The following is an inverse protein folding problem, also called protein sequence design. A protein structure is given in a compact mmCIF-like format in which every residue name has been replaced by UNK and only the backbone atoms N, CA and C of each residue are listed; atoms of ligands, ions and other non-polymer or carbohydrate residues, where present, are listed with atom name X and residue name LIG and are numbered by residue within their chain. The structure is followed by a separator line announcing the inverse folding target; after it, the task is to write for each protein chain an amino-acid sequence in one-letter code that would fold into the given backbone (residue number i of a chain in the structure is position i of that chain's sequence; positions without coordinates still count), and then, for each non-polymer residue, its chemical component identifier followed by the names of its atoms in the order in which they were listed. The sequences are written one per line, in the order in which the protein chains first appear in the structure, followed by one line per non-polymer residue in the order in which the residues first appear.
data_IF_014624079857
#
_entry.id   IF_014624079857
#
_cell.length_a   1.000
_cell.length_b   1.000
_cell.length_c   1.000
_cell.angle_alpha   90.00
_cell.angle_beta   90.00
_cell.angle_gamma   90.00
#
_symmetry.space_group_name_H-M   'P 1'
#
loop_
_entity.id
_entity.type
_entity.pdbx_description
1 polymer ?
#
# COMPACT_ATOMS: atom_id res chain seq x y z
N UNK A 1 20.06 -14.93 -3.01
CA UNK A 1 19.94 -14.60 -4.11
C UNK A 1 19.12 -13.15 -4.18
N UNK A 2 19.66 -11.78 -4.47
CA UNK A 2 19.06 -10.56 -4.93
C UNK A 2 18.31 -10.32 -6.04
N UNK A 3 17.34 -10.91 -6.00
CA UNK A 3 15.94 -10.73 -7.56
C UNK A 3 16.25 -9.17 -7.58
N UNK A 4 16.64 -8.76 -9.20
CA UNK A 4 16.55 -7.27 -8.95
C UNK A 4 15.03 -6.76 -9.94
N UNK A 5 13.85 -6.38 -9.46
CA UNK A 5 12.88 -6.21 -9.80
C UNK A 5 12.81 -5.19 -11.26
N UNK A 6 12.53 -5.44 -12.10
CA UNK A 6 12.68 -4.72 -12.98
C UNK A 6 10.97 -3.51 -13.38
N UNK A 7 10.76 -2.67 -13.13
CA UNK A 7 9.31 -2.48 -13.26
C UNK A 7 8.54 -2.38 -15.03
N UNK A 8 7.57 -2.39 -14.80
CA UNK A 8 6.62 -2.33 -16.81
C UNK A 8 6.97 -0.59 -16.48
N UNK A 9 6.31 -0.38 -17.92
CA UNK A 9 6.44 1.25 -18.17
C UNK A 9 5.60 1.69 -17.27
N UNK A 10 4.24 1.50 -17.10
CA UNK A 10 2.87 1.64 -16.67
C UNK A 10 3.64 2.13 -14.82
N UNK A 11 3.94 0.92 -14.19
CA UNK A 11 4.72 0.94 -13.11
C UNK A 11 5.38 2.07 -12.80
N UNK A 12 6.63 2.49 -13.97
CA UNK A 12 7.43 3.33 -13.84
C UNK A 12 6.86 4.95 -14.17
N UNK A 13 6.00 4.91 -14.85
CA UNK A 13 5.06 6.43 -15.46
C UNK A 13 4.47 6.11 -13.70
N UNK A 14 3.90 5.65 -13.27
CA UNK A 14 2.82 5.75 -12.03
C UNK A 14 4.11 6.24 -10.88
N UNK A 15 4.84 5.95 -10.53
CA UNK A 15 5.90 6.48 -9.51
C UNK A 15 6.30 7.74 -10.12
N UNK A 16 6.36 8.10 -11.68
CA UNK A 16 6.37 9.86 -11.98
C UNK A 16 5.16 10.88 -11.63
N UNK A 17 4.09 9.81 -12.04
CA UNK A 17 3.15 10.48 -11.54
C UNK A 17 3.12 10.85 -10.29
N UNK A 18 3.12 9.85 -9.22
CA UNK A 18 3.55 10.53 -7.70
C UNK A 18 3.77 11.26 -6.95
N UNK A 19 5.13 12.01 -8.29
CA UNK A 19 5.73 13.23 -7.38
C UNK A 19 4.81 14.53 -7.83
N UNK A 20 3.58 14.42 -8.45
CA UNK A 20 3.14 15.64 -8.57
C UNK A 20 2.23 15.40 -6.69
N UNK A 21 2.17 17.28 -6.68
CA UNK A 21 2.06 17.76 -5.30
C UNK A 21 0.36 17.57 -4.88
N UNK A 22 0.08 16.43 -4.84
CA UNK A 22 -1.81 15.68 -4.52
C UNK A 22 -1.58 15.24 -3.16
N UNK A 23 -2.34 15.41 -2.56
CA UNK A 23 -3.13 14.20 -1.80
C UNK A 23 -3.12 12.89 -1.60
N UNK A 24 -3.18 12.51 -3.10
CA UNK A 24 -3.34 10.58 -2.94
C UNK A 24 -3.03 10.75 -4.65
N UNK A 25 -3.52 9.45 -4.53
CA UNK A 25 -3.10 8.78 -6.12
C UNK A 25 -4.16 7.09 -6.03
N UNK A 26 -5.15 7.64 -6.79
CA UNK A 26 -5.93 5.78 -7.45
C UNK A 26 -4.96 4.92 -8.36
N UNK A 27 -4.51 3.86 -7.73
CA UNK A 27 -3.72 3.29 -8.63
C UNK A 27 -4.45 2.07 -9.08
N UNK A 28 -5.17 2.40 -10.39
CA UNK A 28 -6.26 1.84 -11.17
C UNK A 28 -5.22 1.06 -12.52
N UNK A 29 -5.56 -0.31 -12.05
CA UNK A 29 -5.37 -1.16 -13.58
C UNK A 29 -6.07 -2.49 -13.16
N UNK A 30 -6.07 -3.26 -13.97
CA UNK A 30 -6.84 -4.30 -14.28
C UNK A 30 -5.45 -5.59 -13.37
N UNK A 31 -6.75 -6.53 -12.76
CA UNK A 31 -6.19 -8.34 -11.94
C UNK A 31 -4.87 -8.23 -12.65
N UNK A 32 -3.84 -8.80 -12.13
CA UNK A 32 -2.41 -9.24 -11.97
C UNK A 32 -1.72 -9.02 -12.80
N UNK A 33 -1.78 -7.23 -12.93
CA UNK A 33 -0.60 -6.33 -13.60
C UNK A 33 0.32 -5.66 -12.52
N UNK A 34 -0.06 -6.61 -11.54
CA UNK A 34 1.58 -5.85 -10.47
C UNK A 34 0.90 -4.85 -9.64
N UNK A 35 -0.01 -4.22 -9.29
CA UNK A 35 -0.23 -3.28 -8.12
C UNK A 35 0.47 -2.99 -6.92
N UNK A 36 0.12 -4.39 -6.76
CA UNK A 36 1.00 -4.68 -5.03
C UNK A 36 2.16 -4.06 -5.22
N UNK A 37 3.10 -4.02 -6.05
CA UNK A 37 4.42 -4.03 -6.66
C UNK A 37 4.75 -2.49 -6.80
N UNK A 38 3.64 -2.05 -7.82
CA UNK A 38 4.09 -0.98 -7.80
C UNK A 38 4.14 0.54 -6.65
N UNK A 39 2.77 0.25 -5.84
CA UNK A 39 2.48 0.96 -4.62
C UNK A 39 3.61 0.79 -3.67
N UNK A 40 4.22 -0.76 -3.52
CA UNK A 40 5.65 -0.55 -2.70
C UNK A 40 6.43 0.74 -3.46
N UNK A 41 6.89 0.23 -5.06
CA UNK A 41 7.41 1.18 -5.05
C UNK A 41 7.31 2.53 -5.36
N UNK A 42 6.31 2.86 -5.54
CA UNK A 42 5.70 4.39 -5.11
C UNK A 42 6.42 4.45 -3.60
N UNK A 43 6.28 4.19 -2.78
CA UNK A 43 6.65 4.09 -1.16
C UNK A 43 7.87 4.11 -1.00
N UNK A 44 8.85 3.44 -1.75
CA UNK A 44 10.08 3.60 -1.83
C UNK A 44 10.26 4.91 -2.65
N UNK A 45 10.27 5.24 -3.50
CA UNK A 45 10.29 6.38 -3.86
C UNK A 45 10.12 7.48 -3.31
N UNK A 46 9.01 7.59 -2.40
CA UNK A 46 8.81 8.66 -1.64
C UNK A 46 9.62 8.63 -0.20
N UNK A 47 10.49 7.70 0.03
CA UNK A 47 11.51 7.34 0.99
C UNK A 47 10.39 7.01 2.48
N UNK A 48 9.02 6.65 2.10
CA UNK A 48 8.51 5.98 3.54
C UNK A 48 9.11 5.63 4.34
N UNK A 49 9.00 6.20 5.68
CA UNK A 49 9.59 5.13 6.91
C UNK A 49 8.58 4.64 7.77
N UNK A 50 7.15 4.65 7.77
CA UNK A 50 6.18 4.10 8.17
C UNK A 50 4.99 3.90 7.21
N UNK A 51 4.13 3.25 6.83
CA UNK A 51 3.33 2.63 5.85
C UNK A 51 2.70 1.59 6.33
N UNK A 52 1.29 2.18 6.30
CA UNK A 52 -0.29 1.44 6.48
C UNK A 52 -0.55 0.95 5.45
N UNK A 53 -0.84 -0.71 5.43
CA UNK A 53 -1.31 -0.63 4.48
C UNK A 53 -2.70 -1.83 4.69
N UNK A 54 -4.07 -1.10 4.33
CA UNK A 54 -5.27 -1.80 4.64
C UNK A 54 -5.88 -2.91 3.97
N UNK A 55 -6.66 -3.68 3.96
CA UNK A 55 -7.68 -4.79 3.34
C UNK A 55 -8.90 -5.20 3.96
N UNK A 56 -9.95 -5.71 4.01
CA UNK A 56 -10.82 -6.07 4.93
C UNK A 56 -10.52 -7.66 4.50
N UNK A 57 -10.01 -8.36 3.73
CA UNK A 57 -9.70 -9.72 3.80
C UNK A 57 -8.41 -10.38 3.77
N UNK A 58 -8.56 -11.25 4.96
CA UNK A 58 -7.18 -11.46 5.49
C UNK A 58 -6.22 -12.30 4.84
N UNK A 59 -6.81 -12.90 3.54
CA UNK A 59 -5.88 -13.58 2.33
C UNK A 59 -5.09 -12.37 1.62
N UNK A 60 -5.74 -11.73 1.22
CA UNK A 60 -5.11 -10.44 0.33
C UNK A 60 -4.07 -9.50 1.50
N UNK A 61 -4.23 -9.65 2.84
CA UNK A 61 -3.12 -9.46 3.42
C UNK A 61 -2.00 -10.14 3.89
N UNK A 62 -2.15 -11.23 3.95
CA UNK A 62 -0.87 -11.96 3.40
C UNK A 62 -0.58 -12.05 2.40
N UNK A 63 -1.04 -11.90 0.89
CA UNK A 63 0.18 -11.60 -0.50
C UNK A 63 0.78 -10.53 0.16
N UNK A 64 0.21 -9.08 1.10
CA UNK A 64 0.92 -8.29 1.02
C UNK A 64 2.06 -8.67 1.79
N UNK A 65 2.06 -9.33 3.13
CA UNK A 65 3.34 -9.45 3.56
C UNK A 65 4.41 -10.12 3.33
N UNK A 66 4.13 -11.27 2.13
CA UNK A 66 4.95 -11.96 0.81
C UNK A 66 5.28 -10.61 0.16
N UNK A 67 4.84 -9.79 -0.73
CA UNK A 67 5.47 -8.91 -1.19
C UNK A 67 6.06 -7.74 -0.52
N UNK A 68 5.99 -7.19 0.29
CA UNK A 68 6.71 -6.68 1.02
C UNK A 68 8.14 -7.42 1.33
N UNK A 69 8.04 -9.10 1.94
CA UNK A 69 9.24 -9.38 2.06
C UNK A 69 9.97 -9.97 0.55
N UNK A 70 9.68 -9.82 -0.71
CA UNK A 70 9.62 -10.22 -1.84
C UNK A 70 10.21 -9.06 -2.36
N UNK A 71 9.98 -8.14 -1.72
CA UNK A 71 10.84 -6.71 -2.47
C UNK A 71 12.00 -6.45 -1.29
N UNK A 72 12.26 -7.12 -0.29
CA UNK A 72 12.92 -6.41 0.59
C UNK A 72 12.91 -5.28 1.29
N UNK A 73 11.84 -4.15 1.51
CA UNK A 73 11.34 -3.58 1.64
C UNK A 73 10.86 -3.12 3.38
N UNK A 74 10.96 -4.18 4.18
CA UNK A 74 10.67 -4.24 5.48
C UNK A 74 12.03 -3.49 6.19
N UNK A 75 13.44 -3.37 5.26
CA UNK A 75 14.84 -2.64 6.20
C UNK A 75 14.74 -1.11 6.31
N UNK A 76 14.56 -1.23 7.56
CA UNK A 76 14.19 0.21 8.18
C UNK A 76 13.23 1.10 7.76
N UNK A 77 12.10 0.00 7.63
CA UNK A 77 10.74 0.98 7.21
C UNK A 77 9.98 -0.03 8.15
N UNK A 78 9.09 0.86 8.98
CA UNK A 78 7.53 0.54 9.75
C UNK A 78 7.17 0.23 9.11
N UNK A 79 6.07 -1.01 8.80
CA UNK A 79 5.30 -1.66 7.75
C UNK A 79 3.81 -2.43 8.91
N UNK A 80 2.74 -1.32 9.03
CA UNK A 80 1.69 -2.38 9.14
C UNK A 80 0.76 -2.47 8.34
N UNK A 81 0.34 -4.36 8.33
CA UNK A 81 -0.25 -4.81 7.47
C UNK A 81 -2.04 -5.08 8.67
N UNK A 82 -3.07 -3.99 8.36
CA UNK A 82 -3.62 -4.69 9.16
C UNK A 82 -5.48 -4.42 8.46
N UNK A 83 -6.43 -5.02 8.61
CA UNK A 83 -7.85 -4.85 8.51
C UNK A 83 -8.25 -3.18 8.78
N UNK A 84 -9.14 -2.61 8.02
CA UNK A 84 -9.56 -1.24 8.24
C UNK A 84 -10.71 -1.29 9.33
N UNK A 85 -11.47 -2.54 10.13
CA UNK A 85 -12.17 -2.47 10.94
C UNK A 85 -10.96 -2.39 12.15
N UNK A 86 -9.91 -2.96 12.17
CA UNK A 86 -8.67 -2.88 13.39
C UNK A 86 -8.19 -1.65 13.45
N UNK A 87 -8.00 -0.37 12.40
CA UNK A 87 -7.97 0.80 12.16
C UNK A 87 -8.66 1.49 12.94
N UNK A 88 -9.74 1.31 12.49
CA UNK A 88 -11.32 2.25 13.01
C UNK A 88 -11.46 2.41 14.19
N UNK A 89 -10.95 1.04 15.03
CA UNK A 89 -11.40 0.93 16.59
C UNK A 89 -10.00 1.53 16.90
N UNK A 90 -8.58 1.64 16.49
CA UNK A 90 -7.77 2.27 17.49
C UNK A 90 -8.19 3.77 16.99
N UNK A 91 -8.77 4.46 16.25
CA UNK A 91 -9.48 5.75 15.55
C UNK A 91 -10.70 6.07 16.62
N UNK A 92 -11.09 4.81 17.28
CA UNK A 92 -12.34 5.13 18.38
C UNK A 92 -11.85 5.25 19.79
N UNK A 93 -10.72 4.82 19.90
CA UNK A 93 -10.22 4.69 21.56
C UNK A 93 -9.30 6.13 21.48
N UNK A 94 -9.51 6.97 20.41
CA UNK A 94 -8.33 8.21 20.29
C UNK A 94 -7.10 8.01 20.14
N UNK A 95 -6.60 6.29 19.40
CA UNK A 95 -5.26 6.41 18.78
C UNK A 95 -5.18 7.10 17.46
N UNK A 96 -4.19 8.06 17.23
CA UNK A 96 -4.27 8.74 15.71
C UNK A 96 -2.97 7.63 14.93
N UNK A 97 -4.17 7.37 13.74
CA UNK A 97 -3.19 7.27 12.46
C UNK A 97 -1.71 7.73 11.81
N UNK A 98 -0.62 7.48 12.22
CA UNK A 98 0.49 8.19 11.85
C UNK A 98 1.08 7.40 11.00
N UNK A 99 1.79 7.85 9.34
CA UNK A 99 2.22 7.36 8.46
C UNK A 99 2.60 8.31 7.69
N UNK A 100 3.51 8.04 6.68
CA UNK A 100 4.28 8.52 5.55
C UNK A 100 3.08 8.46 4.26
N UNK A 101 2.69 7.42 4.23
CA UNK A 101 1.98 6.26 3.39
C UNK A 101 1.05 5.55 4.32
N UNK A 102 0.06 5.64 3.63
CA UNK A 102 -1.64 4.87 3.24
C UNK A 102 -1.59 4.04 2.00
N UNK A 103 -1.77 3.29 1.74
CA UNK A 103 -2.10 2.12 1.27
C UNK A 103 -3.22 1.82 1.19
N UNK A 104 -4.66 1.72 0.50
CA UNK A 104 -5.67 1.28 0.49
C UNK A 104 -6.33 0.24 -0.66
N UNK A 105 -5.80 -0.59 -0.22
CA UNK A 105 -6.11 -2.05 -0.98
C UNK A 105 -7.70 -2.04 -1.20
N UNK A 106 -8.15 -2.64 -2.79
CA UNK A 106 -9.20 -2.54 -2.96
C UNK A 106 -10.17 -1.14 -2.83
N UNK A 107 -10.12 -0.57 -2.93
CA UNK A 107 -10.33 0.67 -2.26
C UNK A 107 -11.54 1.08 -2.95
N UNK A 108 -12.32 0.70 -4.22
CA UNK A 108 -13.46 0.58 -4.39
C UNK A 108 -14.65 -0.22 -3.82
N UNK A 109 -13.81 -1.17 -2.47
CA UNK A 109 -15.12 -1.25 -1.42
C UNK A 109 -15.12 -0.77 -0.31
N UNK A 110 -14.44 0.56 -0.11
CA UNK A 110 -14.51 1.18 0.99
C UNK A 110 -15.97 2.56 0.88
N UNK A 111 -16.37 2.26 0.18
CA UNK A 111 -17.69 3.01 -0.73
C UNK A 111 -19.09 2.75 -0.09
N UNK A 112 -18.93 1.36 0.13
CA UNK A 112 -20.20 0.92 0.66
C UNK A 112 -20.35 0.05 2.04
N UNK A 113 -21.05 1.52 2.71
CA UNK A 113 -21.76 0.96 3.58
C UNK A 113 -22.97 0.20 3.01
N UNK A 114 -23.28 -1.19 3.59
CA UNK A 114 -24.21 -1.89 3.38
C UNK A 114 -25.01 -1.34 4.61
N UNK A 115 -25.99 -0.73 3.96
CA UNK A 115 -27.54 -0.06 4.55
C UNK A 115 -27.75 -1.95 4.90
#
# INVERSE_FOLDING_TARGET
MSITITLRKWQAEAIKRSEHLSNGIFLEALGGRGKTICALAIAKHKKAKKIIITNNRLAILNGWIDAVKFMNFDKGVEIIIQTDRYLQNQVKKGHKLDCDVLIVDEWQNMSSDKQ
#
